data_IF_518515171389
#
_entry.id   IF_518515171389
#
_cell.length_a   1.000
_cell.length_b   1.000
_cell.length_c   1.000
_cell.angle_alpha   90.00
_cell.angle_beta   90.00
_cell.angle_gamma   90.00
#
_symmetry.space_group_name_H-M   'P 1'
#
loop_
_entity.id
_entity.type
_entity.pdbx_description
1 polymer ?
#
# COMPACT_ATOMS: atom_id res chain seq x y z
N UNK A 1 -12.53 10.34 20.57
CA UNK A 1 -12.81 10.09 18.84
C UNK A 1 -11.52 9.05 18.12
N UNK A 2 -11.90 8.03 17.95
CA UNK A 2 -10.84 6.72 17.35
C UNK A 2 -10.21 7.62 15.90
N UNK A 3 -9.01 7.41 15.76
CA UNK A 3 -8.28 7.44 14.56
C UNK A 3 -8.98 7.57 13.26
N UNK A 4 -9.93 6.28 13.15
CA UNK A 4 -10.89 6.44 12.31
C UNK A 4 -11.69 7.30 12.21
N UNK A 5 -12.24 7.52 13.53
CA UNK A 5 -13.49 9.07 13.49
C UNK A 5 -12.94 10.63 13.18
N UNK A 6 -11.65 10.28 13.51
CA UNK A 6 -10.84 11.73 12.99
C UNK A 6 -10.78 11.89 11.14
N UNK A 7 -10.41 10.92 10.73
CA UNK A 7 -10.17 10.51 9.05
C UNK A 7 -12.09 11.16 8.76
N UNK A 8 -12.86 10.61 9.32
CA UNK A 8 -14.47 10.41 8.63
C UNK A 8 -14.41 12.23 8.96
N UNK A 9 -14.52 12.74 9.96
CA UNK A 9 -14.34 13.86 10.01
C UNK A 9 -13.61 14.56 9.68
N UNK A 10 -12.34 14.36 9.01
CA UNK A 10 -11.80 15.25 8.08
C UNK A 10 -12.53 15.19 6.63
N UNK A 11 -12.88 14.17 6.12
CA UNK A 11 -13.55 13.59 5.20
C UNK A 11 -14.92 14.66 4.70
N UNK A 12 -15.61 14.89 6.01
CA UNK A 12 -16.63 15.65 6.17
C UNK A 12 -16.57 17.14 6.41
N UNK A 13 -15.60 17.84 6.58
CA UNK A 13 -15.22 18.62 6.80
C UNK A 13 -15.13 19.41 8.06
N UNK A 14 -15.29 18.60 9.32
CA UNK A 14 -16.05 18.61 10.40
C UNK A 14 -14.74 18.70 11.33
N UNK A 15 -13.53 18.27 11.16
CA UNK A 15 -12.40 18.63 11.60
C UNK A 15 -11.86 19.20 11.75
N UNK A 16 -11.50 19.92 13.25
CA UNK A 16 -10.39 21.19 13.12
C UNK A 16 -8.86 20.66 13.04
N UNK A 17 -7.97 21.82 12.49
CA UNK A 17 -7.03 21.04 12.73
C UNK A 17 -5.92 20.95 14.19
N UNK A 18 -6.78 21.96 15.32
CA UNK A 18 -5.93 22.05 16.79
C UNK A 18 -6.44 20.72 17.51
N UNK A 19 -6.90 19.88 17.20
CA UNK A 19 -7.54 18.97 17.43
C UNK A 19 -6.95 17.73 17.55
N UNK A 20 -6.18 17.72 16.10
CA UNK A 20 -5.06 16.76 16.05
C UNK A 20 -3.67 17.15 16.55
N UNK A 21 -3.52 18.28 17.24
CA UNK A 21 -2.35 18.60 17.77
C UNK A 21 -2.27 18.39 19.29
N UNK A 22 -4.03 18.18 20.03
CA UNK A 22 -4.22 18.18 20.75
C UNK A 22 -3.91 17.10 21.31
N UNK A 23 -4.36 15.78 20.29
CA UNK A 23 -4.29 14.52 20.24
C UNK A 23 -2.91 13.87 20.25
N UNK A 24 -1.92 14.31 19.30
CA UNK A 24 -0.20 14.72 19.47
C UNK A 24 0.58 15.03 20.60
N UNK A 25 -0.56 15.77 21.07
CA UNK A 25 0.55 16.30 22.66
C UNK A 25 -0.15 15.52 23.95
N UNK A 26 -0.90 14.60 23.73
CA UNK A 26 -1.68 13.58 24.48
C UNK A 26 -1.47 12.35 24.83
N UNK A 27 -0.95 11.68 23.54
CA UNK A 27 -1.12 10.34 23.27
C UNK A 27 0.21 9.91 22.57
N UNK A 28 0.75 9.09 22.37
CA UNK A 28 1.97 8.53 22.01
C UNK A 28 1.58 7.48 20.88
N UNK A 29 0.47 6.78 21.26
CA UNK A 29 -0.20 5.68 20.25
C UNK A 29 -0.80 6.80 19.32
N UNK A 30 -1.42 8.15 19.11
CA UNK A 30 -1.90 8.99 18.37
C UNK A 30 -0.86 9.21 17.97
N UNK A 31 0.69 9.36 18.41
CA UNK A 31 1.32 10.30 17.43
C UNK A 31 2.35 8.74 16.54
N UNK A 32 2.46 7.71 17.14
CA UNK A 32 2.42 6.51 16.20
C UNK A 32 1.90 6.45 14.74
N UNK A 33 0.32 5.77 15.07
CA UNK A 33 -0.59 6.27 14.39
C UNK A 33 -0.81 7.15 13.20
N UNK A 34 -0.84 8.64 13.64
CA UNK A 34 -0.79 9.40 12.38
C UNK A 34 0.89 9.23 11.64
N UNK A 35 2.05 9.13 12.26
CA UNK A 35 3.38 8.90 11.20
C UNK A 35 3.22 7.98 10.18
N UNK A 36 2.40 6.65 10.92
CA UNK A 36 2.46 5.48 9.59
C UNK A 36 1.02 6.01 8.89
N UNK A 37 0.24 6.65 9.20
CA UNK A 37 -0.91 7.26 8.40
C UNK A 37 -0.32 8.38 7.28
N UNK A 38 0.51 8.98 7.58
CA UNK A 38 1.60 10.08 6.96
C UNK A 38 2.09 9.21 5.93
N UNK A 39 2.81 8.70 6.29
CA UNK A 39 3.22 7.89 5.28
C UNK A 39 2.82 6.99 4.33
N UNK A 40 1.67 6.39 5.05
CA UNK A 40 0.98 5.88 3.76
C UNK A 40 -0.26 6.48 3.09
N UNK A 41 -0.42 7.66 3.36
CA UNK A 41 -1.27 8.74 2.49
C UNK A 41 -0.76 9.78 1.35
N UNK A 42 -1.47 10.57 0.87
CA UNK A 42 -0.91 11.94 0.43
C UNK A 42 -1.01 13.03 0.87
N UNK A 43 -0.37 12.92 2.78
CA UNK A 43 -0.29 14.02 3.46
C UNK A 43 0.56 15.36 2.52
N UNK A 44 0.47 16.18 3.10
CA UNK A 44 1.66 17.57 2.70
C UNK A 44 3.08 16.63 3.54
N UNK A 45 3.72 17.57 2.95
CA UNK A 45 5.16 17.34 3.57
C UNK A 45 5.18 18.05 4.71
N UNK A 46 4.31 19.14 5.06
CA UNK A 46 4.21 20.09 6.08
C UNK A 46 3.73 18.78 7.80
N UNK A 47 2.57 18.14 7.22
CA UNK A 47 2.15 16.79 7.87
C UNK A 47 2.83 15.97 8.41
N UNK A 48 3.76 15.94 7.49
CA UNK A 48 4.72 14.16 7.82
C UNK A 48 5.68 15.05 8.93
N UNK A 49 6.17 16.24 8.21
CA UNK A 49 7.06 17.05 9.67
C UNK A 49 6.64 16.85 10.97
N UNK A 50 5.36 17.25 10.88
CA UNK A 50 5.02 17.48 12.21
C UNK A 50 4.68 15.70 12.98
N UNK A 51 4.25 14.85 12.25
CA UNK A 51 4.15 13.61 12.49
C UNK A 51 5.67 13.16 13.14
N UNK A 52 6.41 13.42 12.45
CA UNK A 52 7.90 12.86 12.29
C UNK A 52 8.39 13.75 13.99
N UNK A 53 7.95 14.91 13.85
CA UNK A 53 8.64 15.87 15.11
C UNK A 53 8.04 15.40 16.63
N UNK A 54 6.55 15.08 16.46
CA UNK A 54 6.00 14.16 17.48
C UNK A 54 6.03 12.92 18.08
N UNK A 55 6.48 11.94 17.18
CA UNK A 55 6.61 10.69 16.93
C UNK A 55 8.79 10.80 17.78
N UNK A 56 9.10 12.24 17.39
CA UNK A 56 10.41 11.86 17.91
C UNK A 56 10.77 12.38 19.34
N UNK A 57 9.55 13.23 19.47
CA UNK A 57 9.63 13.90 21.23
C UNK A 57 8.92 12.97 21.92
N UNK A 58 8.43 12.17 21.63
CA UNK A 58 7.84 11.04 22.34
C UNK A 58 8.36 9.39 22.65
N UNK A 59 9.63 9.77 21.52
CA UNK A 59 10.83 8.79 21.60
C UNK A 59 10.44 7.53 21.11
N UNK A 60 9.43 7.47 20.18
CA UNK A 60 8.97 6.09 19.91
C UNK A 60 9.59 5.22 18.63
N UNK A 61 9.75 4.09 19.12
CA UNK A 61 10.35 2.92 18.68
C UNK A 61 9.99 2.67 17.15
N UNK A 62 8.73 3.11 16.76
CA UNK A 62 8.69 3.42 15.39
C UNK A 62 9.32 4.10 14.32
N UNK A 63 10.33 5.01 15.08
CA UNK A 63 11.20 5.69 14.08
C UNK A 63 12.21 5.17 13.97
N UNK A 64 13.23 4.40 14.72
CA UNK A 64 13.86 3.79 14.98
C UNK A 64 13.34 2.58 13.87
N UNK A 65 12.69 2.00 14.01
CA UNK A 65 12.46 0.69 13.06
C UNK A 65 12.00 1.12 11.74
N UNK A 66 11.11 3.03 11.39
CA UNK A 66 11.33 3.61 9.87
C UNK A 66 13.15 3.85 9.66
N UNK A 67 13.78 4.32 10.37
CA UNK A 67 15.35 4.76 10.16
C UNK A 67 15.71 3.50 9.22
N UNK A 68 15.72 2.11 10.32
CA UNK A 68 16.22 0.68 10.12
C UNK A 68 16.03 0.22 8.68
N UNK A 69 14.20 0.21 8.23
CA UNK A 69 14.00 0.28 7.24
C UNK A 69 14.42 1.23 5.75
N UNK A 70 14.73 2.42 6.15
CA UNK A 70 14.76 3.39 4.85
C UNK A 70 16.27 3.35 4.59
N UNK A 71 17.20 3.35 5.27
CA UNK A 71 18.42 3.09 4.66
C UNK A 71 18.91 1.77 4.50
N UNK A 72 18.62 0.76 4.11
CA UNK A 72 18.63 0.13 2.89
C UNK A 72 17.88 -0.06 1.67
N UNK A 73 16.71 0.92 1.83
CA UNK A 73 16.04 1.06 0.31
C UNK A 73 16.38 2.29 -0.50
N UNK A 74 17.25 3.23 0.35
CA UNK A 74 17.50 4.26 -0.33
C UNK A 74 19.26 4.09 -0.69
N UNK A 75 19.88 4.06 -2.00
CA UNK A 75 20.96 3.70 -2.19
C UNK A 75 21.89 5.32 -1.14
N UNK A 76 22.80 4.94 -0.86
CA UNK A 76 23.54 6.46 -0.03
C UNK A 76 24.12 7.71 -0.63
N UNK A 77 23.95 7.60 -2.64
CA UNK A 77 24.40 8.37 -3.59
C UNK A 77 23.05 9.28 -3.97
N UNK A 78 21.54 8.86 -3.79
CA UNK A 78 20.79 9.09 -4.77
C UNK A 78 19.91 10.23 -3.58
N UNK A 79 20.28 10.38 -2.42
CA UNK A 79 19.14 11.59 -1.91
C UNK A 79 19.99 12.64 -2.24
N UNK A 80 18.72 13.62 -3.37
CA UNK A 80 18.78 15.14 -3.37
C UNK A 80 18.81 15.31 -1.98
N UNK A 81 19.22 16.24 -1.22
CA UNK A 81 19.63 16.99 -0.72
C UNK A 81 18.17 18.40 -0.49
N UNK A 82 17.25 17.85 -0.24
CA UNK A 82 16.16 19.22 -0.13
C UNK A 82 16.49 19.79 0.91
N UNK A 83 15.83 20.94 0.58
CA UNK A 83 15.45 22.06 2.34
C UNK A 83 13.76 22.44 2.61
N UNK A 84 14.04 21.83 4.12
CA UNK A 84 12.89 22.01 4.70
C UNK A 84 12.74 23.39 5.05
N UNK A 85 13.05 24.63 5.41
CA UNK A 85 13.47 25.17 6.13
C UNK A 85 11.80 26.24 6.87
N UNK A 86 10.84 25.91 5.74
CA UNK A 86 9.81 26.62 6.22
C UNK A 86 9.02 25.56 6.73
N UNK A 87 9.41 24.16 7.08
CA UNK A 87 8.71 23.47 7.37
C UNK A 87 9.51 23.50 9.02
N UNK A 88 10.51 23.42 8.88
CA UNK A 88 11.21 23.50 10.58
C UNK A 88 10.86 24.71 11.10
N UNK A 89 10.73 26.03 10.75
CA UNK A 89 10.16 27.04 11.10
C UNK A 89 8.96 27.43 11.40
N UNK A 90 8.30 26.19 10.69
CA UNK A 90 6.57 26.12 11.20
C UNK A 90 6.36 25.70 12.58
N UNK A 91 7.43 24.30 12.67
CA UNK A 91 7.16 23.34 13.46
C UNK A 91 7.64 23.61 15.15
N UNK A 92 8.53 24.84 14.84
CA UNK A 92 9.94 25.41 16.10
C UNK A 92 8.78 26.72 16.23
N UNK A 93 8.10 27.22 15.71
CA UNK A 93 6.63 28.12 16.68
C UNK A 93 5.94 27.45 17.03
N UNK A 94 5.37 26.22 17.14
CA UNK A 94 4.50 25.49 17.56
C UNK A 94 5.18 24.43 18.66
N UNK A 95 6.45 23.50 18.87
CA UNK A 95 6.78 22.86 19.68
C UNK A 95 8.57 22.65 19.89
N UNK A 96 8.78 22.16 20.59
CA UNK A 96 10.05 21.81 21.06
C UNK A 96 10.28 20.66 21.76
N UNK A 97 11.52 20.02 21.48
CA UNK A 97 11.82 18.68 21.84
C UNK A 97 11.52 17.56 20.97
N UNK A 98 12.22 17.36 20.14
CA UNK A 98 12.61 17.05 18.78
C UNK A 98 13.73 17.26 17.93
N UNK A 99 14.96 16.08 17.69
CA UNK A 99 15.91 16.63 16.67
C UNK A 99 15.70 17.03 15.17
N UNK A 100 15.94 18.18 14.62
CA UNK A 100 16.39 18.88 13.50
C UNK A 100 16.76 18.09 12.82
N UNK A 101 17.78 17.29 12.94
CA UNK A 101 18.70 16.49 12.45
C UNK A 101 17.90 15.04 11.74
N UNK A 102 17.19 14.48 12.80
CA UNK A 102 16.57 13.38 12.54
C UNK A 102 15.14 13.87 11.58
N UNK A 103 14.89 14.95 11.91
CA UNK A 103 13.76 15.18 10.85
C UNK A 103 13.37 15.26 9.70
N UNK A 104 14.97 16.17 9.32
CA UNK A 104 15.29 16.46 8.20
C UNK A 104 15.65 15.43 7.46
N UNK A 105 16.56 14.55 7.64
CA UNK A 105 17.11 13.05 7.10
C UNK A 105 15.88 12.05 6.93
N UNK A 106 14.85 11.79 7.67
CA UNK A 106 13.63 11.09 7.62
C UNK A 106 12.79 11.92 6.33
N UNK A 107 12.96 12.99 6.35
CA UNK A 107 11.98 13.89 5.41
C UNK A 107 12.26 13.37 3.76
N UNK A 108 14.24 13.42 4.08
CA UNK A 108 14.61 14.16 2.44
C UNK A 108 14.27 12.27 2.07
N UNK A 109 14.78 11.06 2.74
CA UNK A 109 14.40 9.58 2.90
C UNK A 109 13.38 9.55 2.33
N UNK A 110 12.06 9.69 2.80
CA UNK A 110 10.87 9.30 2.57
C UNK A 110 10.46 10.24 0.91
N UNK A 111 10.58 11.45 1.02
CA UNK A 111 10.52 12.18 0.15
C UNK A 111 11.05 11.35 -1.53
N UNK A 112 12.44 10.68 -1.14
CA UNK A 112 12.87 10.18 -2.49
C UNK A 112 12.78 8.91 -2.55
N UNK A 113 12.03 8.04 -1.66
CA UNK A 113 11.32 6.96 -2.18
C UNK A 113 9.96 6.93 -3.35
N UNK A 114 9.47 8.29 -3.59
CA UNK A 114 8.79 8.19 -4.83
C UNK A 114 9.25 9.04 -6.23
N UNK A 115 11.21 9.51 -5.84
CA UNK A 115 11.29 9.60 -7.03
C UNK A 115 12.86 9.16 -7.77
N UNK A 116 12.41 8.00 -7.22
CA UNK A 116 13.74 7.08 -7.44
C UNK A 116 13.45 7.15 -8.94
N UNK A 117 14.60 6.92 -10.27
CA UNK A 117 14.61 6.50 -11.75
C UNK A 117 14.46 4.84 -11.64
N UNK A 118 13.78 4.47 -11.95
CA UNK A 118 13.03 2.74 -11.96
C UNK A 118 13.73 2.03 -13.24
N UNK A 119 14.20 1.32 -13.30
CA UNK A 119 14.35 0.56 -14.22
C UNK A 119 13.35 -0.60 -14.66
N UNK A 120 11.90 -0.55 -15.44
CA UNK A 120 11.06 -0.63 -16.06
C UNK A 120 11.75 -1.66 -16.89
N UNK A 121 11.40 -3.42 -16.62
CA UNK A 121 11.02 -4.65 -17.52
C UNK A 121 9.42 -4.22 -18.30
N UNK A 122 9.48 -3.98 -19.29
CA UNK A 122 8.49 -4.37 -20.16
C UNK A 122 8.21 -5.90 -20.50
N UNK A 123 7.05 -5.98 -19.77
CA UNK A 123 6.72 -7.79 -20.55
C UNK A 123 5.87 -7.57 -21.42
N UNK A 124 5.27 -6.98 -21.57
CA UNK A 124 3.82 -6.47 -22.84
C UNK A 124 3.54 -4.70 -23.00
N UNK A 125 2.51 -4.59 -23.95
CA UNK A 125 2.28 -3.81 -23.70
C UNK A 125 1.42 -3.07 -22.54
N UNK A 126 0.98 -3.88 -22.03
CA UNK A 126 -0.16 -3.77 -20.57
C UNK A 126 0.76 -4.33 -19.53
N UNK A 127 1.84 -4.92 -19.61
CA UNK A 127 2.19 -5.39 -18.48
C UNK A 127 3.49 -4.85 -18.14
N UNK A 128 4.16 -4.49 -17.35
CA UNK A 128 5.63 -4.56 -17.18
C UNK A 128 6.11 -4.99 -15.30
N UNK A 129 7.31 -5.24 -14.99
CA UNK A 129 7.81 -5.22 -13.81
C UNK A 129 8.70 -4.17 -13.44
N UNK A 130 9.19 -4.19 -12.15
CA UNK A 130 10.01 -3.52 -11.27
C UNK A 130 10.48 -4.23 -9.97
N UNK A 131 12.21 -4.23 -10.58
CA UNK A 131 12.90 -4.68 -9.00
C UNK A 131 12.91 -3.98 -8.06
N UNK A 132 12.67 -4.06 -6.88
CA UNK A 132 12.96 -3.36 -5.93
C UNK A 132 14.16 -4.07 -4.89
N UNK A 133 14.40 -3.39 -4.10
CA UNK A 133 15.16 -3.57 -2.95
C UNK A 133 14.86 -3.08 -1.20
N UNK A 134 13.51 -4.28 -1.25
CA UNK A 134 12.97 -4.19 0.03
C UNK A 134 13.87 -4.92 1.18
N UNK A 135 14.33 -4.75 2.27
CA UNK A 135 14.88 -5.55 3.44
C UNK A 135 14.29 -6.64 3.84
N UNK A 136 14.56 -7.58 3.75
CA UNK A 136 14.12 -9.14 4.54
C UNK A 136 13.73 -9.05 5.43
N UNK A 137 13.57 -8.45 6.23
CA UNK A 137 13.60 -7.85 7.83
C UNK A 137 12.21 -7.44 7.86
N UNK A 138 11.81 -6.29 6.72
CA UNK A 138 10.73 -5.61 6.39
C UNK A 138 9.90 -6.27 5.55
N UNK A 139 9.66 -7.34 4.81
CA UNK A 139 8.99 -8.39 4.29
C UNK A 139 9.38 -10.00 5.37
N UNK A 140 9.83 -10.04 6.01
CA UNK A 140 9.09 -10.85 7.68
C UNK A 140 8.82 -10.74 8.27
N UNK A 141 8.68 -9.28 8.97
CA UNK A 141 7.68 -8.99 9.73
C UNK A 141 6.23 -8.96 9.37
N UNK A 142 6.38 -8.83 7.64
CA UNK A 142 4.51 -8.37 7.14
C UNK A 142 4.47 -9.92 7.20
N UNK A 143 5.06 -10.52 6.31
CA UNK A 143 4.47 -12.08 6.47
C UNK A 143 4.15 -12.87 7.80
N UNK A 144 5.15 -12.28 9.01
CA UNK A 144 4.83 -12.71 10.57
C UNK A 144 3.71 -11.84 11.28
N UNK A 145 3.48 -10.86 11.04
CA UNK A 145 2.22 -9.99 11.21
C UNK A 145 0.76 -10.37 10.61
N UNK A 146 0.70 -10.93 9.81
CA UNK A 146 -0.08 -10.90 8.76
C UNK A 146 -0.84 -12.61 8.95
N UNK A 147 0.29 -14.05 9.14
CA UNK A 147 0.49 -15.14 9.29
C UNK A 147 -0.79 -15.40 9.95
N UNK A 148 -1.33 -14.94 11.58
CA UNK A 148 -2.11 -15.25 12.58
C UNK A 148 -3.19 -14.51 12.11
N UNK A 149 -3.60 -13.16 10.90
CA UNK A 149 -5.09 -12.67 10.36
C UNK A 149 -5.27 -13.22 9.41
N UNK A 150 -4.79 -14.26 8.63
CA UNK A 150 -5.25 -15.03 7.47
C UNK A 150 -6.64 -15.86 7.15
N UNK A 151 -7.64 -15.74 6.48
CA UNK A 151 -8.62 -15.90 6.70
C UNK A 151 -8.79 -17.17 4.96
N UNK A 152 -9.60 -18.66 4.85
CA UNK A 152 -9.60 -18.40 3.85
C UNK A 152 -10.73 -17.30 2.88
N UNK A 153 -10.63 -17.63 1.62
CA UNK A 153 -11.07 -16.47 1.02
C UNK A 153 -12.81 -17.08 0.51
N UNK A 154 -13.11 -16.33 0.76
CA UNK A 154 -15.15 -16.66 0.45
C UNK A 154 -14.85 -15.83 -0.90
N UNK A 155 -15.83 -16.14 -2.10
CA UNK A 155 -16.44 -15.63 -2.90
C UNK A 155 -17.45 -16.30 -2.93
N UNK A 156 -18.81 -15.37 -2.45
CA UNK A 156 -19.67 -15.11 -2.67
C UNK A 156 -20.43 -15.89 -3.85
N UNK A 157 -20.85 -16.75 -3.97
CA UNK A 157 -21.76 -17.46 -5.59
C UNK A 157 -23.21 -17.01 -5.55
N UNK A 158 -23.11 -17.04 -6.67
CA UNK A 158 -25.17 -16.86 -7.08
C UNK A 158 -25.91 -17.04 -6.71
N UNK A 159 -25.88 -17.98 -5.36
CA UNK A 159 -27.11 -19.57 -4.61
C UNK A 159 -27.02 -18.46 -3.17
N UNK A 160 -27.27 -16.96 -3.23
CA UNK A 160 -27.06 -16.60 -2.01
C UNK A 160 -25.92 -16.19 -0.59
N UNK A 161 -26.07 -15.58 0.31
CA UNK A 161 -25.15 -14.90 0.74
C UNK A 161 -24.16 -16.34 1.93
N UNK A 162 -24.27 -17.72 1.60
CA UNK A 162 -23.82 -18.61 2.38
C UNK A 162 -22.84 -19.81 1.23
N UNK A 163 -23.08 -19.52 0.38
CA UNK A 163 -22.08 -20.54 -0.60
C UNK A 163 -21.04 -19.93 -0.70
N UNK A 164 -19.90 -20.54 -0.88
CA UNK A 164 -18.39 -20.24 -1.02
C UNK A 164 -17.82 -21.05 -2.14
N UNK A 165 -18.03 -19.95 -3.11
CA UNK A 165 -17.30 -20.66 -4.64
C UNK A 165 -15.70 -20.68 -4.37
N UNK A 166 -15.57 -21.66 -4.04
CA UNK A 166 -14.13 -22.50 -4.19
C UNK A 166 -13.67 -22.76 -5.42
N UNK A 167 -14.45 -22.86 -6.40
CA UNK A 167 -14.03 -23.39 -7.67
C UNK A 167 -12.99 -22.23 -8.84
N UNK A 168 -13.34 -20.66 -8.20
CA UNK A 168 -12.54 -19.62 -8.55
C UNK A 168 -11.10 -19.09 -7.88
N UNK A 169 -10.65 -19.41 -7.02
CA UNK A 169 -9.58 -19.73 -5.77
C UNK A 169 -10.15 -20.28 -4.62
N UNK A 170 -8.95 -20.84 -3.84
CA UNK A 170 -9.04 -21.69 -2.88
C UNK A 170 -7.91 -21.21 -2.05
N UNK A 171 -7.13 -20.05 -1.90
CA UNK A 171 -6.13 -19.44 -1.11
C UNK A 171 -7.12 -18.67 0.11
N UNK A 172 -5.71 -18.39 0.93
CA UNK A 172 -5.63 -17.42 2.24
C UNK A 172 -5.50 -15.77 1.76
N UNK A 173 -6.31 -14.89 2.52
CA UNK A 173 -6.37 -13.69 2.41
C UNK A 173 -6.19 -12.88 3.38
N UNK A 174 -5.53 -11.68 4.08
CA UNK A 174 -5.97 -10.25 4.78
C UNK A 174 -6.24 -9.07 3.81
N UNK A 175 -7.31 -9.15 4.14
CA UNK A 175 -7.97 -7.84 3.52
C UNK A 175 -7.33 -6.67 5.26
N UNK A 176 -6.46 -5.58 4.71
CA UNK A 176 -5.98 -4.93 6.36
C UNK A 176 -6.92 -4.19 6.40
N UNK A 177 -6.98 -3.71 7.97
CA UNK A 177 -8.08 -3.20 8.53
C UNK A 177 -7.87 -1.32 8.24
N UNK A 178 -8.77 -0.96 8.38
CA UNK A 178 -8.58 0.94 8.32
C UNK A 178 -9.24 1.25 9.63
N UNK A 179 -8.17 2.45 10.25
CA UNK A 179 -6.60 2.17 9.74
C UNK A 179 -6.01 1.48 10.01
N UNK A 180 -4.81 0.66 9.23
CA UNK A 180 -3.78 0.20 9.46
C UNK A 180 -2.53 0.99 10.04
N UNK A 181 -1.74 -0.39 11.29
CA UNK A 181 -0.91 0.29 11.54
C UNK A 181 0.55 -0.28 11.47
N UNK A 182 0.64 -1.16 10.49
CA UNK A 182 1.67 -1.70 9.93
C UNK A 182 2.43 -0.69 9.34
N UNK A 183 3.40 -0.14 9.73
CA UNK A 183 4.55 0.43 9.57
C UNK A 183 5.18 0.12 7.94
N UNK A 184 5.41 -1.15 8.05
CA UNK A 184 6.51 -1.89 6.95
C UNK A 184 5.32 -2.25 5.53
N UNK A 185 4.02 -2.49 5.58
CA UNK A 185 3.40 -1.94 4.83
C UNK A 185 2.92 -0.87 4.42
N UNK A 186 2.72 0.30 5.06
CA UNK A 186 2.97 1.83 4.83
C UNK A 186 3.82 2.21 3.65
N UNK A 187 5.16 1.61 4.60
CA UNK A 187 6.49 1.95 3.40
C UNK A 187 5.90 1.42 2.20
N UNK A 188 6.06 -0.07 1.61
CA UNK A 188 5.62 -1.14 0.66
C UNK A 188 4.83 -0.25 0.17
N UNK A 189 3.56 -0.45 0.20
CA UNK A 189 2.38 0.61 -0.32
C UNK A 189 2.68 1.92 -1.06
N UNK A 190 4.03 2.82 -0.33
CA UNK A 190 4.19 3.83 -1.15
C UNK A 190 5.29 3.64 -2.30
N UNK A 191 6.41 2.70 -2.12
CA UNK A 191 7.04 2.11 -2.97
C UNK A 191 6.41 1.65 -4.19
N UNK A 192 5.26 0.56 -3.84
CA UNK A 192 4.45 -0.02 -4.58
C UNK A 192 3.61 1.21 -5.51
N UNK A 193 2.81 2.18 -4.99
CA UNK A 193 2.63 2.81 -5.67
C UNK A 193 3.06 3.69 -6.16
N UNK A 194 4.37 4.35 -5.63
CA UNK A 194 5.63 4.81 -6.82
C UNK A 194 6.20 4.21 -7.99
N UNK A 195 6.52 3.04 -7.72
CA UNK A 195 6.48 1.90 -8.81
C UNK A 195 5.67 1.36 -9.78
N UNK A 196 4.34 1.45 -9.75
CA UNK A 196 3.60 1.92 -10.68
C UNK A 196 2.99 3.22 -11.40
N UNK A 197 3.51 3.87 -11.28
CA UNK A 197 3.52 5.57 -11.65
C UNK A 197 1.92 5.78 -10.70
N UNK A 198 1.33 5.50 -9.99
CA UNK A 198 0.66 5.82 -9.15
C UNK A 198 0.35 7.02 -7.87
N UNK A 199 -0.57 7.64 -7.84
CA UNK A 199 -0.56 8.35 -6.55
C UNK A 199 -1.32 7.53 -5.32
N UNK A 200 -0.40 7.36 -4.14
CA UNK A 200 -1.01 6.42 -3.02
C UNK A 200 -2.49 6.76 -3.05
N UNK A 201 -3.38 8.11 -3.22
CA UNK A 201 -4.64 8.40 -2.76
C UNK A 201 -5.42 7.53 -3.58
N UNK A 202 -4.69 7.17 -4.53
CA UNK A 202 -6.02 6.35 -5.23
C UNK A 202 -5.97 5.02 -4.89
N UNK A 203 -4.83 4.96 -4.18
CA UNK A 203 -4.67 3.12 -3.56
C UNK A 203 -5.79 2.62 -2.58
N UNK A 204 -6.68 1.50 -2.88
CA UNK A 204 -7.43 1.21 -1.92
C UNK A 204 -6.45 0.23 -0.50
N UNK A 205 -6.80 -0.19 0.18
CA UNK A 205 -6.29 -1.09 1.26
C UNK A 205 -5.83 -2.33 0.71
N UNK A 206 -4.05 -2.48 0.77
CA UNK A 206 -3.68 -3.74 0.60
C UNK A 206 -4.23 -4.82 1.16
N UNK A 207 -4.01 -5.88 0.20
CA UNK A 207 -4.65 -7.37 0.82
C UNK A 207 -3.32 -8.13 0.58
N UNK A 208 -3.13 -8.98 1.77
CA UNK A 208 -2.02 -10.35 1.48
C UNK A 208 -2.31 -11.13 1.49
N UNK A 209 -1.78 -11.86 0.27
CA UNK A 209 -2.80 -13.23 -0.10
C UNK A 209 -1.52 -14.50 0.65
N UNK A 210 -1.97 -15.78 0.65
CA UNK A 210 -0.92 -16.49 0.74
C UNK A 210 -1.78 -18.00 -0.10
N UNK A 211 -0.96 -18.54 -1.17
CA UNK A 211 -1.16 -19.78 -1.31
C UNK A 211 0.05 -20.91 -0.87
N UNK A 212 -0.83 -22.14 -0.37
CA UNK A 212 -0.01 -22.95 -0.29
C UNK A 212 -0.02 -24.20 -1.89
N UNK A 213 0.38 -25.54 -1.34
CA UNK A 213 0.45 -26.24 -2.54
C UNK A 213 -0.86 -26.17 -3.13
N UNK A 214 -1.07 -26.59 -4.26
CA UNK A 214 -2.49 -26.87 -4.99
C UNK A 214 -3.62 -25.57 -4.65
N UNK A 215 -2.67 -24.87 -3.93
CA UNK A 215 -3.60 -23.45 -4.17
C UNK A 215 -3.39 -22.33 -5.46
N UNK A 216 -4.72 -22.26 -5.63
CA UNK A 216 -4.75 -21.35 -7.20
C UNK A 216 -5.42 -19.72 -7.16
N UNK A 217 -5.35 -18.94 -8.28
CA UNK A 217 -7.00 -18.24 -8.99
C UNK A 217 -7.08 -18.12 -9.90
N UNK A 218 -8.18 -18.56 -10.67
CA UNK A 218 -8.76 -18.64 -11.93
C UNK A 218 -8.86 -17.49 -12.44
N UNK A 219 -8.72 -17.42 -14.11
CA UNK A 219 -8.85 -16.36 -14.65
C UNK A 219 -9.71 -15.38 -14.55
N UNK A 220 -9.42 -14.00 -14.53
CA UNK A 220 -10.14 -13.07 -13.67
C UNK A 220 -9.46 -11.55 -14.07
N UNK A 221 -10.89 -11.06 -13.79
CA UNK A 221 -10.39 -9.35 -14.33
C UNK A 221 -10.49 -8.96 -13.00
N UNK A 222 -9.78 -7.63 -12.54
CA UNK A 222 -9.49 -7.21 -11.55
C UNK A 222 -10.64 -5.46 -11.45
N UNK A 223 -11.25 -5.14 -12.78
CA UNK A 223 -11.91 -4.47 -13.05
C UNK A 223 -13.28 -4.95 -12.42
N UNK A 224 -13.96 -4.21 -11.82
CA UNK A 224 -15.24 -4.29 -11.05
C UNK A 224 -16.07 -4.60 -12.05
N UNK A 225 -17.36 -5.69 -11.77
CA UNK A 225 -18.29 -5.73 -12.69
C UNK A 225 -19.00 -5.33 -11.89
N UNK A 226 -20.20 -4.47 -12.29
CA UNK A 226 -21.35 -3.67 -10.98
C UNK A 226 -22.58 -4.53 -11.43
N UNK A 227 -22.66 -5.85 -10.63
CA UNK A 227 -23.54 -6.75 -10.61
C UNK A 227 -24.72 -6.35 -9.44
N UNK A 228 -24.46 -5.60 -8.51
CA UNK A 228 -25.45 -5.18 -7.61
C UNK A 228 -25.32 -3.89 -7.63
N UNK A 229 -26.21 -3.04 -6.80
CA UNK A 229 -26.45 -1.82 -6.59
C UNK A 229 -25.35 -1.24 -5.36
N UNK A 230 -24.70 -1.93 -4.29
CA UNK A 230 -23.85 -1.87 -3.09
C UNK A 230 -22.68 -1.60 -4.45
N UNK A 231 -22.03 -2.57 -4.74
CA UNK A 231 -21.13 -2.98 -5.85
C UNK A 231 -21.00 -0.76 -7.27
N UNK A 232 -22.15 -1.22 -7.47
CA UNK A 232 -22.76 0.05 -8.17
C UNK A 232 -22.15 1.67 -7.33
N UNK A 233 -22.82 1.91 -6.24
CA UNK A 233 -22.46 2.48 -5.50
C UNK A 233 -21.30 2.90 -4.86
N UNK A 234 -20.21 1.38 -4.33
CA UNK A 234 -18.73 1.57 -4.64
C UNK A 234 -17.46 2.34 -5.65
N UNK A 235 -18.72 1.83 -6.87
CA UNK A 235 -17.77 2.54 -8.26
C UNK A 235 -18.43 3.91 -8.07
N UNK A 236 -19.57 4.50 -7.59
CA UNK A 236 -19.70 5.89 -8.12
C UNK A 236 -19.05 6.83 -7.07
N UNK A 237 -18.92 6.03 -5.65
CA UNK A 237 -18.18 6.51 -4.37
C UNK A 237 -16.60 7.10 -4.62
N UNK A 238 -15.58 5.45 -4.98
CA UNK A 238 -14.26 5.59 -5.22
C UNK A 238 -13.81 4.95 -6.81
N UNK A 239 -14.53 4.96 -7.18
CA UNK A 239 -14.40 4.90 -9.12
C UNK A 239 -13.92 3.57 -9.28
N UNK A 240 -13.47 3.41 -10.58
CA UNK A 240 -13.19 1.70 -11.15
C UNK A 240 -11.59 1.67 -10.66
N UNK A 241 -11.38 0.05 -10.95
CA UNK A 241 -10.24 -0.37 -10.48
C UNK A 241 -9.32 -0.01 -11.86
N UNK A 242 -8.32 0.85 -12.18
CA UNK A 242 -8.05 1.22 -13.36
C UNK A 242 -6.42 0.59 -13.32
N UNK A 243 -5.85 0.36 -12.18
CA UNK A 243 -4.45 -0.06 -12.27
C UNK A 243 -4.26 -1.29 -10.92
N UNK A 244 -3.65 -2.40 -11.57
CA UNK A 244 -3.29 -3.53 -10.42
C UNK A 244 -2.09 -3.31 -10.07
N UNK A 245 -1.38 -3.78 -9.20
CA UNK A 245 -0.09 -3.75 -8.71
C UNK A 245 0.31 -4.96 -7.64
N UNK A 246 1.06 -6.19 -8.14
CA UNK A 246 1.45 -7.37 -7.27
C UNK A 246 2.82 -6.94 -6.57
N UNK A 247 3.11 -7.17 -5.77
CA UNK A 247 3.80 -7.31 -4.87
C UNK A 247 4.55 -9.28 -4.40
N UNK A 248 5.71 -9.79 -4.59
CA UNK A 248 5.90 -10.54 -4.45
C UNK A 248 6.82 -10.35 -3.33
N UNK A 249 6.15 -11.20 -2.03
CA UNK A 249 7.11 -11.40 -0.95
C UNK A 249 8.24 -12.25 -0.25
N UNK A 250 8.15 -13.21 -1.73
CA UNK A 250 9.30 -14.84 -1.62
C UNK A 250 9.32 -15.09 -3.32
N UNK A 251 9.70 -15.79 -2.95
CA UNK A 251 10.24 -16.66 -4.59
C UNK A 251 10.71 -18.28 -4.00
N UNK A 252 10.79 -18.79 -2.82
CA UNK A 252 11.19 -20.06 -2.59
C UNK A 252 9.84 -21.66 -2.62
N UNK A 253 9.46 -21.06 -4.19
CA UNK A 253 8.17 -21.78 -4.06
C UNK A 253 8.57 -22.05 -5.53
N UNK A 254 7.74 -23.49 -6.18
CA UNK A 254 7.38 -23.98 -7.71
C UNK A 254 6.47 -23.58 -7.81
N UNK A 255 5.60 -23.19 -9.27
CA UNK A 255 4.70 -22.65 -10.01
C UNK A 255 4.13 -21.61 -9.33
N UNK A 256 2.79 -20.67 -9.25
CA UNK A 256 2.67 -19.73 -8.99
C UNK A 256 2.60 -18.60 -9.37
N UNK A 257 2.92 -18.93 -10.84
CA UNK A 257 2.91 -17.69 -12.03
C UNK A 257 1.90 -17.01 -11.72
N UNK A 258 2.36 -15.45 -12.52
CA UNK A 258 0.96 -15.00 -12.31
C UNK A 258 0.80 -14.54 -14.12
N UNK A 259 -0.13 -15.00 -14.74
CA UNK A 259 -0.59 -15.38 -16.32
C UNK A 259 -1.28 -14.53 -16.98
N UNK A 260 -0.95 -13.85 -17.70
CA UNK A 260 -1.91 -13.50 -18.31
C UNK A 260 -2.53 -14.42 -19.90
N UNK A 261 -3.72 -13.56 -20.38
CA UNK A 261 -4.17 -14.80 -21.53
C UNK A 261 -4.10 -14.01 -23.04
N UNK A 262 -3.91 -12.35 -23.05
CA UNK A 262 -3.86 -12.19 -24.35
C UNK A 262 -2.60 -10.60 -23.85
N UNK A 263 -1.80 -10.52 -24.49
CA UNK A 263 -0.85 -11.61 -25.09
C UNK A 263 -0.74 -12.77 -24.16
N UNK A 264 -0.49 -13.81 -24.04
CA UNK A 264 0.30 -15.10 -23.24
C UNK A 264 1.61 -14.69 -22.93
N UNK A 265 1.28 -14.11 -21.60
CA UNK A 265 2.28 -14.00 -20.93
C UNK A 265 2.46 -14.42 -19.41
N UNK A 266 3.53 -14.76 -19.30
CA UNK A 266 3.69 -15.46 -17.59
C UNK A 266 4.92 -14.76 -17.00
N UNK A 267 4.77 -14.34 -15.84
CA UNK A 267 5.28 -13.41 -14.57
C UNK A 267 5.96 -14.57 -13.83
N UNK A 268 7.13 -15.08 -13.51
CA UNK A 268 7.59 -16.11 -12.74
C UNK A 268 7.82 -14.74 -11.27
N UNK A 269 7.14 -15.45 -10.64
CA UNK A 269 7.85 -14.47 -8.72
C UNK A 269 8.89 -14.53 -8.85
N UNK A 270 9.48 -13.10 -8.38
CA UNK A 270 11.08 -13.07 -7.77
C UNK A 270 10.65 -11.90 -6.53
N UNK A 271 10.84 -12.63 -5.36
CA UNK A 271 11.09 -11.56 -4.28
C UNK A 271 11.17 -10.10 -4.45
N UNK A 272 10.60 -9.23 -3.89
CA UNK A 272 10.94 -7.65 -4.12
C UNK A 272 10.89 -6.96 -5.79
N UNK A 273 9.65 -7.99 -6.29
CA UNK A 273 9.39 -7.65 -8.06
C UNK A 273 8.06 -7.18 -7.45
N UNK A 274 7.72 -5.91 -8.18
CA UNK A 274 6.20 -5.60 -8.64
C UNK A 274 6.22 -5.94 -9.93
N UNK A 275 4.80 -6.76 -10.28
CA UNK A 275 4.16 -7.15 -11.39
C UNK A 275 3.28 -5.36 -11.13
N UNK A 276 3.01 -4.86 -12.53
CA UNK A 276 1.88 -3.61 -12.88
C UNK A 276 1.28 -3.59 -14.04
N UNK A 277 -0.36 -3.69 -13.86
CA UNK A 277 -0.72 -3.91 -15.29
C UNK A 277 -1.91 -2.59 -15.45
N UNK A 278 -2.09 -2.35 -16.25
CA UNK A 278 -3.78 -1.27 -15.99
C UNK A 278 -4.92 -2.57 -16.63
N UNK A 279 -6.00 -2.41 -15.68
CA UNK A 279 -7.33 -2.93 -15.67
C UNK A 279 -8.28 -2.32 -16.95
N UNK A 280 -8.05 -1.04 -17.03
CA UNK A 280 -8.66 -0.51 -17.71
C UNK A 280 -8.37 0.63 -19.08
N UNK A 281 -8.52 1.10 -20.46
CA UNK A 281 -8.47 1.60 -21.27
C UNK A 281 -8.62 3.32 -20.54
N UNK A 282 -8.08 4.25 -21.31
CA UNK A 282 -8.18 5.54 -21.02
C UNK A 282 -9.56 6.42 -20.94
N UNK A 283 -10.84 5.60 -21.82
CA UNK A 283 -11.98 5.67 -21.31
C UNK A 283 -12.75 4.93 -20.43
N UNK A 284 -11.99 4.24 -19.87
CA UNK A 284 -12.40 3.45 -18.06
C UNK A 284 -13.10 2.42 -18.94
N UNK A 285 -12.97 1.63 -19.89
CA UNK A 285 -13.51 0.11 -19.96
C UNK A 285 -12.58 -1.12 -19.62
N UNK A 286 -13.06 -1.79 -19.27
CA UNK A 286 -12.16 -3.15 -19.16
C UNK A 286 -11.15 -3.57 -20.59
N UNK A 287 -10.15 -3.38 -20.12
CA UNK A 287 -9.08 -4.21 -21.38
C UNK A 287 -9.25 -5.54 -20.88
N UNK A 288 -8.86 -6.23 -21.92
CA UNK A 288 -9.13 -7.56 -21.93
C UNK A 288 -7.72 -8.38 -22.07
N UNK A 289 -6.94 -7.72 -21.97
CA UNK A 289 -4.88 -8.00 -22.06
C UNK A 289 -4.87 -8.04 -20.15
N UNK A 290 -5.98 -7.82 -19.43
CA UNK A 290 -5.95 -7.68 -18.02
C UNK A 290 -6.25 -8.88 -17.11
N UNK A 291 -6.97 -9.72 -18.03
CA UNK A 291 -7.17 -11.41 -17.95
C UNK A 291 -6.32 -12.05 -17.49
N UNK A 292 -6.35 -12.39 -15.98
CA UNK A 292 -5.01 -12.83 -15.37
C UNK A 292 -5.69 -13.90 -14.53
N UNK A 293 -4.28 -14.99 -14.04
CA UNK A 293 -4.44 -15.78 -12.71
C UNK A 293 -3.16 -15.92 -12.20
N UNK A 294 -3.48 -16.55 -11.04
CA UNK A 294 -2.41 -17.09 -10.49
C UNK A 294 -2.47 -18.69 -10.74
N UNK A 295 -1.27 -19.41 -11.19
CA UNK A 295 -1.16 -20.92 -11.75
C UNK A 295 -1.21 -21.95 -10.42
N UNK A 296 -1.47 -22.47 -10.42
CA UNK A 296 -1.22 -23.42 -8.94
C UNK A 296 0.23 -23.77 -7.89
N UNK A 297 0.40 -23.15 -7.33
CA UNK A 297 1.72 -23.44 -6.16
C UNK A 297 1.63 -25.10 -6.05
N UNK A 298 3.14 -25.24 -6.67
CA UNK A 298 3.18 -27.14 -6.80
C UNK A 298 3.92 -27.41 -5.63
N UNK A 299 5.05 -26.60 -4.94
CA UNK A 299 6.05 -26.50 -3.59
C UNK A 299 5.91 -25.30 -2.91
N UNK A 300 6.27 -25.09 -1.72
CA UNK A 300 6.17 -24.15 -1.05
C UNK A 300 5.04 -23.23 -1.01
N UNK A 301 5.53 -22.52 -0.16
CA UNK A 301 4.15 -21.34 0.03
C UNK A 301 4.39 -19.87 -0.80
N UNK A 302 3.50 -19.49 -1.37
CA UNK A 302 3.30 -17.91 -2.21
C UNK A 302 2.96 -16.80 -1.36
N UNK A 303 3.45 -15.97 -1.43
CA UNK A 303 3.12 -14.87 -0.49
C UNK A 303 2.90 -13.45 -1.44
N UNK A 304 1.84 -12.62 -1.60
CA UNK A 304 2.06 -11.66 -2.23
C UNK A 304 0.77 -10.58 -1.70
N UNK A 305 1.62 -9.37 -2.45
CA UNK A 305 0.45 -8.18 -1.76
C UNK A 305 -0.17 -7.56 -2.74
N UNK A 306 -1.33 -7.10 -2.94
CA UNK A 306 -2.09 -6.86 -3.51
C UNK A 306 -2.74 -5.45 -4.01
N UNK A 307 -2.28 -4.53 -4.64
CA UNK A 307 -2.38 -3.00 -4.80
C UNK A 307 -3.86 -2.52 -5.65
N UNK A 308 -4.73 -1.92 -5.09
CA UNK A 308 -5.60 -1.71 -6.70
C UNK A 308 -5.23 -0.20 -6.74
N UNK A 309 -5.50 0.70 -7.92
CA UNK A 309 -5.76 1.68 -7.78
C UNK A 309 -7.00 2.23 -8.67
N UNK A 310 -7.15 2.74 -8.05
CA UNK A 310 -9.19 3.71 -8.15
C UNK A 310 -8.65 4.83 -9.01
N UNK A 311 -10.11 5.39 -10.04
CA UNK A 311 -9.96 6.43 -10.49
C UNK A 311 -10.29 7.81 -10.08
N UNK A 312 -11.17 7.66 -8.94
CA UNK A 312 -11.13 8.42 -7.96
C UNK A 312 -10.32 8.52 -6.44
N UNK A 313 -9.60 9.18 -5.51
CA UNK A 313 -9.51 9.34 -4.43
C UNK A 313 -9.96 8.72 -3.71
N UNK A 314 -9.24 7.59 -2.70
CA UNK A 314 -10.06 6.87 -1.71
C UNK A 314 -9.66 7.91 -0.08
N UNK A 315 -10.77 8.16 0.39
CA UNK A 315 -9.85 9.39 1.51
C UNK A 315 -9.48 8.92 2.63
N UNK A 316 -9.82 7.83 2.93
CA UNK A 316 -8.85 7.22 4.02
C UNK A 316 -7.58 7.17 3.50
N UNK A 317 -6.99 8.12 2.33
CA UNK A 317 -5.44 7.96 1.42
C UNK A 317 -4.99 9.94 1.89
N UNK A 318 -5.90 10.55 2.72
CA UNK A 318 -6.16 11.61 2.72
C UNK A 318 -5.13 12.25 4.05
N UNK A 319 -4.36 13.01 4.28
CA UNK A 319 -3.77 13.76 5.27
C UNK A 319 -5.01 14.83 6.43
N UNK A 320 -4.76 14.73 7.56
CA UNK A 320 -5.58 15.43 8.30
C UNK A 320 -5.54 17.05 8.11
N UNK A 321 -3.80 17.39 7.36
CA UNK A 321 -3.16 18.89 7.96
C UNK A 321 -3.84 20.03 6.05
#
# INVERSE_FOLDING_TARGET
MTFLQLLEAKHFNRLQKKIIFEFANTSAEFSSQWLIHCIRSNCSTLELAFAIAFADRWKLTVLDDLENYLTPILDQNTASKLSFDNELRTIEQMMSGYSHRRLIKLLNQITCLTNNNKELNIVSQNLFTTQTNIPQILIDKIIADSKPQLTAVALFGDQGSDSKDTSIRNNTHFPTPLPNTMLELALLEKIMAANSNESIQFAEPAVILRYKPEQYYKWHYDHIYPHNEQIQQQINQFGQRKKTAIFYLNDNFSGGETEFKSPFVSVKPKQGQIATFNNCDPAGKRLTQSLHRGTEVVQGEKWIITLWFRDKPFWLRTGFL
#
